data_IF_447533484981
#
_entry.id   IF_447533484981
#
_cell.length_a   1.000
_cell.length_b   1.000
_cell.length_c   1.000
_cell.angle_alpha   90.00
_cell.angle_beta   90.00
_cell.angle_gamma   90.00
#
_symmetry.space_group_name_H-M   'P 1'
#
loop_
_entity.id
_entity.type
_entity.pdbx_description
1 polymer ?
#
# COMPACT_ATOMS: atom_id res chain seq x y z
N UNK A 1 -16.64 10.46 2.47
CA UNK A 1 -15.29 9.62 2.20
C UNK A 1 -15.35 9.78 0.82
N UNK A 2 -13.70 9.60 0.34
CA UNK A 2 -13.66 10.19 -0.76
C UNK A 2 -12.86 8.86 -1.38
N UNK A 3 -13.14 7.91 -2.67
CA UNK A 3 -12.01 6.81 -2.67
C UNK A 3 -11.15 7.34 -3.60
N UNK A 4 -9.73 6.82 -2.90
CA UNK A 4 -8.68 8.03 -4.04
C UNK A 4 -8.00 6.52 -4.64
N UNK A 5 -7.61 6.93 -5.91
CA UNK A 5 -7.17 5.70 -7.10
C UNK A 5 -5.62 6.01 -7.01
N UNK A 6 -4.76 4.49 -7.66
CA UNK A 6 -3.61 4.92 -7.58
C UNK A 6 -2.53 6.06 -8.30
N UNK A 7 -3.29 6.83 -8.92
CA UNK A 7 -2.64 7.88 -9.99
C UNK A 7 -2.81 9.22 -9.16
N UNK A 8 -3.34 9.33 -8.08
CA UNK A 8 -4.00 10.29 -7.64
C UNK A 8 -2.66 10.21 -6.51
N UNK A 9 -2.77 9.06 -5.95
CA UNK A 9 -1.36 9.12 -4.68
C UNK A 9 -0.09 8.89 -5.55
N UNK A 10 0.42 8.83 -7.15
CA UNK A 10 1.59 8.73 -7.36
C UNK A 10 1.76 10.61 -7.82
N UNK A 11 0.88 11.14 -8.25
CA UNK A 11 0.89 12.41 -8.80
C UNK A 11 1.14 13.15 -7.20
N UNK A 12 0.75 12.88 -6.05
CA UNK A 12 1.13 13.28 -4.91
C UNK A 12 2.26 12.94 -4.26
N UNK A 13 3.28 11.88 -4.48
CA UNK A 13 4.45 11.72 -3.79
C UNK A 13 5.48 12.10 -4.90
N UNK A 14 4.74 11.48 -5.80
CA UNK A 14 6.25 11.92 -6.99
C UNK A 14 6.37 13.06 -7.73
N UNK A 15 5.26 14.07 -7.64
CA UNK A 15 5.03 15.24 -7.93
C UNK A 15 5.93 15.57 -9.32
N UNK A 16 5.75 14.91 -10.29
CA UNK A 16 5.73 14.34 -11.79
C UNK A 16 5.16 15.24 -13.12
N UNK A 17 3.65 15.80 -12.42
CA UNK A 17 3.30 16.35 -12.96
C UNK A 17 2.65 17.46 -12.83
N UNK A 18 3.11 19.11 -13.10
CA UNK A 18 3.10 20.07 -12.10
C UNK A 18 1.34 20.41 -12.12
N UNK A 19 0.58 20.39 -12.97
CA UNK A 19 -0.80 20.38 -12.67
C UNK A 19 -1.35 19.50 -12.18
N UNK A 20 -1.57 18.16 -12.47
CA UNK A 20 -1.93 17.18 -11.48
C UNK A 20 -1.91 16.83 -9.81
N UNK A 21 -0.20 17.56 -9.77
CA UNK A 21 0.65 17.08 -8.48
C UNK A 21 0.16 17.85 -7.76
N UNK A 22 -0.39 19.17 -8.06
CA UNK A 22 -1.12 20.04 -7.41
C UNK A 22 -2.11 20.41 -7.45
N UNK A 23 -3.49 19.35 -8.23
CA UNK A 23 -4.62 18.65 -7.24
C UNK A 23 -4.87 17.96 -6.41
N UNK A 24 -3.84 16.95 -6.76
CA UNK A 24 -3.63 15.76 -5.64
C UNK A 24 -3.36 15.99 -4.21
N UNK A 25 -2.43 17.14 -4.09
CA UNK A 25 -1.62 17.72 -2.48
C UNK A 25 -2.60 18.48 -2.46
N UNK A 26 -3.65 19.97 -3.21
CA UNK A 26 -4.75 20.39 -2.38
C UNK A 26 -5.55 19.80 -2.12
N UNK A 27 -5.93 18.34 -2.89
CA UNK A 27 -7.12 17.34 -2.28
C UNK A 27 -6.95 16.74 -1.10
N UNK A 28 -5.64 15.82 -1.27
CA UNK A 28 -5.28 15.17 0.61
C UNK A 28 -5.21 15.78 1.56
N UNK A 29 -3.92 17.08 1.13
CA UNK A 29 -4.14 18.30 2.32
C UNK A 29 -5.58 18.91 2.70
N UNK A 30 -6.52 18.81 2.01
CA UNK A 30 -8.06 19.23 2.58
C UNK A 30 -8.72 18.05 3.30
N UNK A 31 -8.58 16.90 3.21
CA UNK A 31 -8.92 15.67 3.63
C UNK A 31 -9.15 15.47 5.44
N UNK A 32 -9.96 15.12 6.09
CA UNK A 32 -10.43 15.53 7.36
C UNK A 32 -11.02 13.96 8.17
N UNK A 33 -10.79 13.89 9.36
CA UNK A 33 -11.32 12.86 9.61
C UNK A 33 -13.43 12.63 9.70
N UNK A 34 -14.11 13.97 9.41
CA UNK A 34 -15.12 13.78 8.85
C UNK A 34 -15.35 13.58 7.25
N UNK A 35 -14.44 13.94 6.65
CA UNK A 35 -14.46 13.80 5.07
C UNK A 35 -12.80 12.83 4.47
N UNK A 36 -13.16 11.44 4.62
CA UNK A 36 -11.80 11.17 5.06
C UNK A 36 -11.56 10.33 3.54
N UNK A 37 -10.20 10.69 3.39
CA UNK A 37 -9.89 9.47 1.68
C UNK A 37 -10.05 8.31 1.92
N UNK A 38 -10.11 7.12 1.19
CA UNK A 38 -10.06 5.87 1.58
C UNK A 38 -8.98 5.10 0.30
N UNK A 39 -8.50 4.11 1.12
CA UNK A 39 -7.17 3.84 0.22
C UNK A 39 -7.99 1.97 0.21
N UNK A 40 -8.24 1.46 -0.73
CA UNK A 40 -8.25 0.04 -1.16
C UNK A 40 -6.97 -0.90 -1.11
N UNK A 41 -7.10 -2.25 -0.55
CA UNK A 41 -5.39 -3.06 -0.95
C UNK A 41 -4.98 -2.56 -2.24
N UNK A 42 -5.92 -2.34 -3.41
CA UNK A 42 -5.44 -2.54 -4.85
C UNK A 42 -4.68 -1.35 -4.80
N UNK A 43 -5.10 -0.29 -4.22
CA UNK A 43 -4.64 1.37 -4.75
C UNK A 43 -3.38 0.89 -4.00
N UNK A 44 -2.91 0.39 -2.57
CA UNK A 44 -1.38 0.43 -1.92
C UNK A 44 -0.81 -0.56 -2.85
N UNK A 45 -1.13 -1.74 -3.38
CA UNK A 45 -0.29 -2.78 -4.13
C UNK A 45 0.07 -2.11 -5.70
N UNK A 46 -0.80 -1.22 -6.30
CA UNK A 46 -0.58 -0.63 -7.32
C UNK A 46 0.41 0.45 -7.12
N UNK A 47 0.30 1.25 -5.89
CA UNK A 47 1.40 2.25 -5.43
C UNK A 47 2.25 1.77 -5.36
N UNK A 48 2.80 0.78 -4.72
CA UNK A 48 3.93 -0.04 -4.63
C UNK A 48 4.99 -0.57 -5.55
N UNK A 49 3.94 -1.13 -7.12
CA UNK A 49 4.64 -1.60 -7.77
C UNK A 49 4.82 -0.33 -8.65
N UNK A 50 3.78 0.68 -8.97
CA UNK A 50 4.61 1.93 -9.87
C UNK A 50 5.70 2.74 -8.98
N UNK A 51 5.84 2.57 -8.00
CA UNK A 51 6.96 3.69 -7.21
C UNK A 51 8.28 2.41 -7.80
N UNK A 52 8.03 1.68 -7.39
CA UNK A 52 9.46 0.38 -7.85
C UNK A 52 9.84 0.55 -8.71
N UNK A 53 8.99 0.29 -9.79
CA UNK A 53 8.95 -0.14 -11.19
C UNK A 53 9.06 1.35 -12.47
N UNK A 54 7.94 2.28 -11.44
CA UNK A 54 8.44 3.41 -12.70
C UNK A 54 9.19 4.74 -12.46
N UNK A 55 9.54 4.78 -10.87
CA UNK A 55 10.28 5.71 -10.09
C UNK A 55 11.57 5.46 -9.33
N UNK A 56 12.06 3.98 -9.62
CA UNK A 56 13.14 3.18 -8.86
C UNK A 56 13.34 3.41 -7.57
N UNK A 57 12.36 3.59 -6.83
CA UNK A 57 11.99 3.61 -5.46
C UNK A 57 12.38 2.53 -5.13
N UNK A 58 13.41 2.51 -3.84
CA UNK A 58 13.88 1.53 -2.98
C UNK A 58 12.85 0.77 -2.03
N UNK A 59 12.65 0.11 -1.21
CA UNK A 59 11.78 -0.53 -0.62
C UNK A 59 11.96 -0.22 0.44
N UNK A 60 12.68 0.59 1.22
CA UNK A 60 13.03 1.36 2.03
C UNK A 60 11.80 2.74 2.24
N UNK A 61 12.24 3.16 1.02
CA UNK A 61 11.35 3.86 0.15
C UNK A 61 9.85 3.92 0.10
N UNK A 62 9.67 3.09 -0.34
CA UNK A 62 8.19 2.31 -0.42
C UNK A 62 7.46 1.85 1.11
N UNK A 63 8.50 1.81 1.68
CA UNK A 63 7.79 1.21 3.28
C UNK A 63 7.03 2.12 3.83
N UNK A 64 8.21 3.19 3.87
CA UNK A 64 7.89 4.89 4.24
C UNK A 64 7.10 5.34 4.18
N UNK A 65 6.79 5.60 2.62
CA UNK A 65 5.37 5.77 1.92
C UNK A 65 4.38 5.32 2.70
N UNK A 66 4.45 4.14 2.69
CA UNK A 66 3.12 3.17 3.17
C UNK A 66 2.87 3.71 4.39
N UNK A 67 4.35 3.67 5.35
CA UNK A 67 4.05 4.03 6.99
C UNK A 67 3.47 5.40 6.87
N UNK A 68 3.78 6.15 5.71
CA UNK A 68 2.99 8.01 6.36
C UNK A 68 1.71 7.64 5.80
N UNK A 69 1.34 7.11 4.36
CA UNK A 69 -0.45 6.76 4.53
C UNK A 69 -0.84 6.26 5.38
N UNK A 70 -0.24 5.36 6.12
CA UNK A 70 -0.92 4.50 7.34
C UNK A 70 -1.06 5.43 8.52
N UNK A 71 -0.59 6.07 9.09
CA UNK A 71 -0.03 7.62 9.86
C UNK A 71 -0.93 9.08 9.61
N UNK A 72 -1.59 8.90 8.17
CA UNK A 72 -2.23 10.22 7.42
C UNK A 72 -3.43 10.25 8.45
N UNK A 73 -4.01 11.53 9.25
CA UNK A 73 -5.41 11.77 9.37
C UNK A 73 -5.84 12.32 8.26
N UNK A 74 -7.07 12.67 8.29
CA UNK A 74 -8.13 12.32 6.88
C UNK A 74 -7.77 10.89 5.91
N UNK A 75 -7.28 10.31 6.01
CA UNK A 75 -6.88 9.03 4.95
C UNK A 75 -7.44 7.80 6.53
N UNK A 76 -8.34 6.73 5.41
CA UNK A 76 -8.90 5.60 6.06
C UNK A 76 -8.07 4.40 4.85
N UNK A 77 -7.28 3.82 5.34
CA UNK A 77 -6.72 2.44 4.91
C UNK A 77 -7.61 0.86 5.31
N UNK A 78 -8.46 0.30 3.75
CA UNK A 78 -8.77 -0.71 3.88
C UNK A 78 -7.78 -1.68 5.05
N UNK A 79 -8.38 -2.36 5.97
CA UNK A 79 -8.17 -2.94 6.73
C UNK A 79 -6.40 -2.71 7.39
N UNK A 80 -6.36 -1.73 7.72
CA UNK A 80 -5.17 -0.93 8.60
C UNK A 80 -4.20 -2.15 9.28
N UNK A 81 -4.59 -2.54 9.89
CA UNK A 81 -4.16 -3.75 10.75
C UNK A 81 -3.42 -4.89 9.92
N UNK A 82 -4.32 -5.12 9.08
CA UNK A 82 -3.56 -6.15 8.17
C UNK A 82 -2.30 -5.80 6.95
N UNK A 83 -2.34 -4.22 6.62
CA UNK A 83 -1.78 -3.74 5.50
C UNK A 83 -0.26 -2.91 6.89
N UNK A 84 -0.32 -2.86 7.91
CA UNK A 84 0.64 -2.80 9.27
C UNK A 84 1.41 -3.66 9.13
N UNK A 85 0.61 -5.05 9.39
CA UNK A 85 1.51 -6.31 9.53
C UNK A 85 2.17 -6.69 8.21
N UNK A 86 1.69 -6.75 7.03
CA UNK A 86 2.00 -6.61 5.60
C UNK A 86 3.21 -5.96 5.21
N UNK A 87 3.03 -4.58 6.26
CA UNK A 87 4.84 -4.03 5.94
C UNK A 87 5.84 -4.06 6.36
N UNK A 88 5.11 -5.00 7.39
CA UNK A 88 6.31 -5.51 8.43
C UNK A 88 7.20 -6.75 7.65
N UNK A 89 6.86 -7.23 7.36
CA UNK A 89 7.46 -8.59 6.41
C UNK A 89 7.67 -8.09 5.59
N UNK A 90 7.16 -7.35 4.51
CA UNK A 90 7.73 -6.40 3.38
C UNK A 90 9.11 -5.62 3.46
N UNK A 91 9.25 -5.08 4.67
CA UNK A 91 10.81 -4.66 4.93
C UNK A 91 12.05 -5.62 5.05
N UNK A 92 11.38 -6.52 5.64
CA UNK A 92 12.37 -8.19 5.53
C UNK A 92 12.74 -9.08 4.30
N UNK A 93 12.43 -8.07 3.29
CA UNK A 93 12.28 -8.55 1.25
C UNK A 93 11.19 -9.30 1.06
N UNK A 94 9.99 -9.73 1.34
CA UNK A 94 8.65 -10.26 0.72
C UNK A 94 8.18 -9.72 -0.22
N UNK A 95 7.99 -9.59 -1.12
CA UNK A 95 6.77 -9.01 -2.18
C UNK A 95 5.81 -8.53 -1.39
N UNK A 96 4.64 -6.81 -1.41
CA UNK A 96 4.34 -6.50 -0.60
C UNK A 96 2.52 -7.41 -1.22
N UNK A 97 2.55 -7.00 -2.14
CA UNK A 97 1.33 -8.29 -2.97
C UNK A 97 0.90 -9.40 -1.79
N UNK A 98 2.08 -10.27 -1.90
CA UNK A 98 1.86 -11.72 -0.96
C UNK A 98 1.86 -11.47 0.27
N UNK A 99 2.69 -10.13 0.62
CA UNK A 99 2.75 -10.47 2.80
C UNK A 99 1.32 -9.51 2.88
N UNK A 100 0.58 -8.77 1.62
CA UNK A 100 -1.11 -8.22 2.11
C UNK A 100 -2.03 -9.44 2.10
N UNK A 101 -1.48 -10.61 0.93
CA UNK A 101 -2.56 -11.44 0.65
C UNK A 101 -2.47 -12.68 1.77
N UNK A 102 -1.23 -12.68 2.85
CA UNK A 102 -0.87 -13.71 3.49
C UNK A 102 -1.80 -12.99 5.00
N UNK A 103 -1.98 -11.66 5.30
CA UNK A 103 -1.94 -11.10 6.34
C UNK A 103 -3.43 -11.27 5.85
N UNK A 104 -3.92 -10.67 5.12
CA UNK A 104 -5.49 -10.92 4.74
C UNK A 104 -6.31 -12.31 4.71
N UNK A 105 -5.52 -13.60 4.44
CA UNK A 105 -5.84 -14.91 4.69
C UNK A 105 -6.06 -15.03 6.08
N UNK A 106 -4.65 -14.82 7.11
CA UNK A 106 -4.52 -15.13 8.38
C UNK A 106 -5.84 -14.15 8.91
N UNK A 107 -6.58 -13.17 8.93
CA UNK A 107 -7.38 -12.44 9.16
C UNK A 107 -8.73 -13.11 9.14
N UNK A 108 -8.91 -13.30 8.41
CA UNK A 108 -10.17 -14.33 7.61
C UNK A 108 -10.39 -15.32 8.40
N UNK A 109 -8.85 -16.33 9.10
CA UNK A 109 -9.16 -17.28 9.97
C UNK A 109 -8.54 -18.52 9.46
N UNK A 110 -8.03 -18.50 8.34
CA UNK A 110 -7.21 -19.48 7.60
C UNK A 110 -6.27 -19.93 7.95
N UNK A 111 -5.62 -21.55 8.50
CA UNK A 111 -4.83 -21.77 8.79
C UNK A 111 -2.87 -21.55 7.86
N UNK A 112 -3.13 -21.33 6.49
CA UNK A 112 -2.16 -21.50 5.57
C UNK A 112 -2.80 -20.89 4.35
N UNK A 113 -1.81 -20.46 3.81
CA UNK A 113 -1.98 -19.45 2.25
C UNK A 113 -0.80 -20.61 1.03
N UNK A 114 -1.36 -20.83 0.44
CA UNK A 114 -0.80 -22.17 -0.41
C UNK A 114 -0.51 -21.17 -1.73
N UNK A 115 0.78 -21.29 -2.41
CA UNK A 115 1.05 -20.60 -3.67
C UNK A 115 2.04 -21.63 -4.20
N UNK A 116 2.29 -21.16 -6.03
CA UNK A 116 2.75 -21.71 -7.26
C UNK A 116 4.15 -20.66 -6.98
N UNK A 117 4.47 -19.57 -6.47
CA UNK A 117 5.33 -18.58 -6.57
C UNK A 117 6.64 -19.24 -5.64
N UNK A 118 8.00 -19.72 -5.90
CA UNK A 118 8.79 -19.62 -5.23
C UNK A 118 9.03 -18.41 -4.14
N UNK A 119 8.99 -17.21 -4.68
CA UNK A 119 9.64 -16.25 -4.09
C UNK A 119 8.40 -15.92 -2.56
N UNK A 120 7.11 -16.67 -2.90
CA UNK A 120 6.17 -15.63 -2.17
C UNK A 120 6.66 -16.66 -0.58
N UNK A 121 7.27 -17.74 -0.57
CA UNK A 121 7.76 -18.32 0.92
C UNK A 121 8.50 -16.81 1.89
N UNK A 122 8.49 -16.21 1.08
CA UNK A 122 9.44 -14.84 2.40
C UNK A 122 8.03 -14.08 3.16
N UNK A 123 6.81 -14.09 1.65
CA UNK A 123 5.77 -14.02 2.98
C UNK A 123 4.95 -14.79 3.96
N UNK A 124 5.50 -15.93 4.24
CA UNK A 124 5.41 -16.68 4.79
C UNK A 124 3.80 -18.12 4.20
N UNK A 125 4.10 -17.86 2.79
CA UNK A 125 2.89 -18.92 1.75
C UNK A 125 3.88 -20.02 1.71
N UNK A 126 3.34 -20.74 1.49
CA UNK A 126 3.53 -22.62 1.37
C UNK A 126 3.50 -22.78 0.12
N UNK A 127 4.91 -23.05 -0.21
CA UNK A 127 4.64 -24.04 -2.00
C UNK A 127 4.24 -24.73 -2.10
N UNK A 128 3.33 -25.34 -3.20
CA UNK A 128 2.99 -26.40 -3.77
C UNK A 128 3.39 -26.96 -5.37
#
# INVERSE_FOLDING_TARGET
MIGLDTNVLVRYFAQDDAKQSAKATALIESLTDAQPGYLSHVVLIELVWVLQRCYDASREMVAETLERLLRTQGLVVQEAEQVWQALRVYRQGGDFADCLIARAAMAAGCDEVVTFDKGAGKAGMRLL
#
